data_IF_528450117007
#
_entry.id   IF_528450117007
#
_cell.length_a   1.000
_cell.length_b   1.000
_cell.length_c   1.000
_cell.angle_alpha   90.00
_cell.angle_beta   90.00
_cell.angle_gamma   90.00
#
_symmetry.space_group_name_H-M   'P 1'
#
loop_
_entity.id
_entity.type
_entity.pdbx_description
1 polymer ?
#
# COMPACT_ATOMS: atom_id res chain seq x y z
N UNK A 1 -20.46 -27.90 -7.68
CA UNK A 1 -19.23 -28.96 -6.90
C UNK A 1 -17.93 -28.53 -6.75
N UNK A 2 -16.96 -28.27 -8.16
CA UNK A 2 -16.29 -28.00 -8.21
C UNK A 2 -15.30 -26.40 -7.59
N UNK A 3 -16.04 -25.55 -7.11
CA UNK A 3 -15.92 -24.21 -6.70
C UNK A 3 -16.11 -25.08 -5.02
N UNK A 4 -16.72 -25.76 -4.42
CA UNK A 4 -16.90 -25.61 -3.06
C UNK A 4 -15.86 -26.82 -2.65
N UNK A 5 -15.20 -28.06 -3.67
CA UNK A 5 -14.04 -28.84 -3.47
C UNK A 5 -12.92 -28.00 -3.67
N UNK A 6 -12.29 -27.08 -4.33
CA UNK A 6 -11.47 -26.14 -4.66
C UNK A 6 -11.27 -25.51 -3.40
N UNK A 7 -12.68 -24.72 -2.98
CA UNK A 7 -12.13 -23.83 -1.22
C UNK A 7 -11.32 -24.87 -0.82
N UNK A 8 -11.80 -26.44 0.03
CA UNK A 8 -11.12 -26.83 0.81
C UNK A 8 -9.77 -27.47 0.85
N UNK A 9 -9.04 -27.17 -0.71
CA UNK A 9 -7.91 -27.77 -1.05
C UNK A 9 -6.98 -26.65 -0.34
N UNK A 10 -5.97 -26.88 -0.22
CA UNK A 10 -4.51 -25.75 0.22
C UNK A 10 -4.40 -25.29 -1.06
N UNK A 11 -3.87 -23.65 -1.08
CA UNK A 11 -3.43 -23.20 -2.16
C UNK A 11 -2.59 -24.06 -3.30
N UNK A 12 -1.31 -24.38 -3.48
CA UNK A 12 -1.01 -25.50 -4.24
C UNK A 12 -2.13 -26.57 -4.84
N UNK A 13 -2.99 -27.16 -4.07
CA UNK A 13 -3.58 -27.97 -4.57
C UNK A 13 -5.22 -27.08 -5.35
N UNK A 14 -5.05 -25.94 -4.85
CA UNK A 14 -6.04 -25.62 -5.80
C UNK A 14 -5.78 -24.89 -7.08
N UNK A 15 -4.39 -24.36 -7.05
CA UNK A 15 -4.05 -23.97 -8.22
C UNK A 15 -4.03 -25.49 -9.56
N UNK A 16 -3.16 -26.41 -9.09
CA UNK A 16 -3.06 -27.64 -9.98
C UNK A 16 -4.46 -28.16 -10.34
N UNK A 17 -5.43 -28.39 -9.53
CA UNK A 17 -7.01 -28.91 -9.66
C UNK A 17 -7.45 -28.10 -10.49
N UNK A 18 -6.99 -26.69 -10.72
CA UNK A 18 -7.39 -25.75 -11.60
C UNK A 18 -7.20 -25.82 -12.82
N UNK A 19 -6.22 -26.18 -12.94
CA UNK A 19 -4.80 -26.49 -13.89
C UNK A 19 -5.91 -27.98 -14.89
N UNK A 20 -5.42 -29.05 -14.23
CA UNK A 20 -5.99 -30.13 -14.30
C UNK A 20 -7.61 -29.92 -14.88
N UNK A 21 -8.72 -29.14 -14.47
CA UNK A 21 -9.94 -28.73 -14.97
C UNK A 21 -10.15 -28.04 -16.18
N UNK A 22 -8.74 -27.06 -16.41
CA UNK A 22 -8.41 -26.22 -17.35
C UNK A 22 -7.83 -27.15 -18.73
N UNK A 23 -7.34 -28.23 -18.67
CA UNK A 23 -6.76 -29.33 -19.31
C UNK A 23 -7.88 -29.69 -19.71
N UNK A 24 -8.75 -30.49 -19.10
CA UNK A 24 -9.58 -31.27 -19.83
C UNK A 24 -10.76 -30.56 -20.63
N UNK A 25 -11.20 -29.65 -20.61
CA UNK A 25 -11.80 -28.49 -21.45
C UNK A 25 -11.02 -28.25 -22.79
N UNK A 26 -9.43 -28.29 -22.83
CA UNK A 26 -8.70 -27.78 -23.50
C UNK A 26 -9.11 -26.47 -24.20
N UNK A 27 -9.85 -25.74 -25.51
CA UNK A 27 -9.14 -24.64 -25.60
C UNK A 27 -10.41 -23.83 -24.88
N UNK A 28 -10.19 -22.63 -24.48
CA UNK A 28 -10.39 -21.62 -23.93
C UNK A 28 -11.30 -22.41 -22.15
N UNK A 29 -10.52 -23.65 -22.14
CA UNK A 29 -10.74 -24.23 -20.69
C UNK A 29 -9.70 -23.49 -19.33
N UNK A 30 -9.11 -22.44 -19.55
CA UNK A 30 -8.17 -21.85 -18.47
C UNK A 30 -9.11 -20.66 -18.35
N UNK A 31 -9.42 -20.14 -19.43
CA UNK A 31 -11.00 -18.70 -19.25
C UNK A 31 -11.86 -19.00 -18.71
N UNK A 32 -12.33 -20.32 -18.97
CA UNK A 32 -13.85 -20.68 -17.93
C UNK A 32 -13.37 -20.81 -16.68
N UNK A 33 -12.27 -21.69 -16.26
CA UNK A 33 -12.16 -22.64 -14.84
C UNK A 33 -11.88 -20.75 -14.11
N UNK A 34 -10.96 -19.84 -14.70
CA UNK A 34 -11.03 -18.47 -14.29
C UNK A 34 -11.69 -18.03 -13.83
N UNK A 35 -13.14 -18.01 -14.80
CA UNK A 35 -14.50 -17.30 -14.65
C UNK A 35 -15.05 -18.03 -12.95
N UNK A 36 -15.05 -19.54 -12.76
CA UNK A 36 -15.80 -20.44 -12.24
C UNK A 36 -15.17 -20.15 -10.71
N UNK A 37 -14.01 -20.71 -10.61
CA UNK A 37 -13.11 -20.35 -9.32
C UNK A 37 -12.72 -19.03 -9.09
N UNK A 38 -12.90 -17.81 -9.75
CA UNK A 38 -12.59 -16.77 -9.30
C UNK A 38 -11.02 -16.33 -9.26
N UNK A 39 -10.41 -17.27 -10.42
CA UNK A 39 -8.76 -17.17 -9.37
C UNK A 39 -7.92 -16.19 -10.91
N UNK A 40 -6.79 -15.84 -11.44
CA UNK A 40 -6.29 -15.45 -12.35
C UNK A 40 -5.95 -16.71 -12.88
N UNK A 41 -5.93 -15.86 -14.00
CA UNK A 41 -5.28 -17.04 -15.54
C UNK A 41 -3.84 -17.32 -15.35
N UNK A 42 -2.68 -16.05 -14.50
CA UNK A 42 -1.53 -16.58 -14.75
C UNK A 42 -1.71 -17.54 -13.70
N UNK A 43 -1.96 -17.65 -12.41
CA UNK A 43 -2.78 -18.43 -11.26
C UNK A 43 -2.63 -19.95 -11.99
N UNK A 44 -3.76 -20.05 -13.06
CA UNK A 44 -3.69 -21.07 -13.57
C UNK A 44 -3.17 -21.57 -14.52
N UNK A 45 -2.05 -20.99 -15.44
CA UNK A 45 -1.27 -21.40 -15.96
C UNK A 45 -0.15 -21.76 -15.33
N UNK A 46 0.39 -21.31 -14.48
CA UNK A 46 1.41 -21.35 -13.28
C UNK A 46 1.14 -23.32 -13.05
N UNK A 47 -0.04 -23.41 -12.89
CA UNK A 47 -0.35 -24.67 -12.49
C UNK A 47 -0.06 -25.26 -13.13
N UNK A 48 -0.48 -25.28 -14.53
CA UNK A 48 -0.05 -25.98 -15.98
C UNK A 48 0.97 -26.28 -16.08
N UNK A 49 1.72 -25.45 -15.70
CA UNK A 49 3.40 -25.94 -15.71
C UNK A 49 4.02 -26.33 -14.97
N UNK A 50 3.69 -26.61 -14.03
CA UNK A 50 3.59 -27.68 -12.41
C UNK A 50 3.62 -28.43 -12.65
N UNK A 51 2.19 -29.05 -13.27
CA UNK A 51 2.27 -30.45 -13.68
C UNK A 51 2.69 -30.95 -15.05
N UNK A 52 3.04 -30.01 -15.72
CA UNK A 52 4.26 -30.37 -16.96
C UNK A 52 5.22 -30.60 -16.24
N UNK A 53 5.75 -30.12 -15.23
CA UNK A 53 7.44 -30.36 -14.60
C UNK A 53 6.97 -31.51 -13.67
N UNK A 54 5.77 -32.39 -13.20
CA UNK A 54 5.70 -33.10 -12.31
C UNK A 54 6.11 -34.37 -13.59
N UNK A 55 7.19 -35.20 -12.66
CA UNK A 55 7.90 -36.56 -12.99
C UNK A 55 6.80 -38.02 -12.43
N UNK A 56 6.14 -38.85 -13.16
CA UNK A 56 5.38 -39.36 -12.15
C UNK A 56 6.13 -40.63 -11.33
N UNK A 57 7.72 -40.58 -11.43
CA UNK A 57 8.50 -41.26 -10.28
C UNK A 57 9.39 -40.75 -9.60
N UNK A 58 8.79 -39.07 -9.37
CA UNK A 58 9.64 -38.33 -8.00
C UNK A 58 8.42 -38.22 -7.51
N UNK A 59 7.82 -38.58 -5.62
CA UNK A 59 7.41 -38.46 -4.70
C UNK A 59 7.55 -36.84 -3.88
N UNK A 60 8.57 -36.52 -4.79
CA UNK A 60 8.72 -34.90 -3.83
C UNK A 60 8.08 -33.46 -4.78
N UNK A 61 8.30 -34.35 -6.22
CA UNK A 61 7.95 -33.16 -7.16
C UNK A 61 6.27 -32.61 -6.82
N UNK A 62 5.87 -31.31 -7.38
CA UNK A 62 6.96 -30.09 -8.11
C UNK A 62 7.44 -29.55 -6.90
N UNK A 63 8.55 -29.51 -6.21
CA UNK A 63 9.25 -27.92 -5.92
C UNK A 63 7.98 -26.94 -6.11
N UNK A 64 7.81 -26.34 -5.13
CA UNK A 64 7.13 -24.81 -5.49
C UNK A 64 8.13 -24.02 -6.32
N UNK A 65 7.80 -23.02 -6.62
CA UNK A 65 8.51 -21.93 -7.40
C UNK A 65 9.24 -21.07 -6.27
N UNK A 66 8.41 -21.09 -4.91
CA UNK A 66 8.53 -20.10 -3.86
C UNK A 66 9.14 -20.59 -2.69
N UNK A 67 9.52 -21.20 -2.58
CA UNK A 67 10.68 -22.01 -1.49
C UNK A 67 9.41 -23.37 -0.84
N UNK A 68 10.10 -23.83 0.43
CA UNK A 68 9.93 -24.96 1.25
C UNK A 68 8.72 -25.74 1.10
N UNK A 69 8.46 -26.97 0.25
CA UNK A 69 7.31 -27.83 0.42
C UNK A 69 6.50 -27.45 0.90
N UNK A 70 7.06 -27.49 2.47
CA UNK A 70 6.16 -27.77 3.63
C UNK A 70 5.09 -26.55 3.89
N UNK A 71 5.44 -25.24 3.31
CA UNK A 71 5.37 -23.56 3.76
C UNK A 71 4.03 -23.59 3.11
N UNK A 72 2.54 -23.69 4.01
CA UNK A 72 1.57 -23.34 3.23
C UNK A 72 1.81 -21.61 4.19
N UNK A 73 1.13 -20.75 3.12
CA UNK A 73 0.71 -19.23 3.75
C UNK A 73 -0.50 -19.63 4.41
N UNK A 74 -0.40 -19.07 5.92
CA UNK A 74 -1.46 -18.64 6.67
C UNK A 74 -1.93 -17.18 6.35
N UNK A 75 -3.21 -17.08 6.53
CA UNK A 75 -3.95 -16.07 5.97
C UNK A 75 -3.43 -14.88 7.44
N UNK A 76 -3.04 -13.37 6.86
CA UNK A 76 -2.01 -13.11 7.58
C UNK A 76 -0.92 -12.78 7.89
N UNK A 77 -0.02 -14.12 7.21
CA UNK A 77 1.54 -14.08 6.81
C UNK A 77 2.19 -13.27 6.20
N UNK A 78 1.53 -12.22 5.77
CA UNK A 78 2.15 -11.08 4.82
C UNK A 78 3.22 -10.28 5.88
N UNK A 79 4.15 -9.47 5.54
CA UNK A 79 5.00 -8.24 5.81
C UNK A 79 4.29 -7.76 7.25
N UNK A 80 4.02 -8.05 8.21
CA UNK A 80 3.96 -7.24 9.18
C UNK A 80 3.52 -5.70 8.70
N UNK A 81 3.10 -4.92 9.14
CA UNK A 81 2.97 -3.31 8.91
C UNK A 81 4.15 -2.70 9.45
N UNK A 82 4.51 -1.67 9.47
CA UNK A 82 5.77 -0.65 9.55
C UNK A 82 5.61 -0.24 11.02
N UNK A 83 4.56 0.03 11.50
CA UNK A 83 4.61 0.52 12.39
C UNK A 83 4.63 -0.61 13.90
N UNK A 84 4.01 -1.50 13.49
CA UNK A 84 4.21 -2.92 14.69
C UNK A 84 5.88 -3.25 14.74
N UNK A 85 6.49 -2.87 13.12
CA UNK A 85 8.02 -3.41 13.44
C UNK A 85 8.89 -2.86 13.88
N UNK A 86 8.97 -1.26 14.30
CA UNK A 86 9.32 -0.30 14.41
C UNK A 86 8.65 0.86 15.49
N UNK A 87 8.89 0.21 16.94
CA UNK A 87 7.90 0.89 17.98
C UNK A 87 8.15 2.34 18.26
N UNK A 88 9.13 3.07 17.61
CA UNK A 88 9.40 4.34 17.88
C UNK A 88 9.12 5.22 16.83
N UNK A 89 8.46 4.71 15.78
CA UNK A 89 8.16 4.80 14.09
C UNK A 89 7.02 6.40 14.62
N UNK A 90 5.66 6.23 15.10
CA UNK A 90 5.02 6.61 15.41
C UNK A 90 5.31 7.74 16.12
N UNK A 91 5.89 7.88 17.38
CA UNK A 91 6.24 9.28 18.03
C UNK A 91 7.25 9.44 17.50
N UNK A 92 8.21 9.18 16.69
CA UNK A 92 9.39 10.31 15.65
C UNK A 92 8.27 10.77 14.50
N UNK A 93 7.33 9.84 13.90
CA UNK A 93 6.46 11.25 12.74
C UNK A 93 5.14 12.04 13.85
N UNK A 94 4.80 11.79 14.78
CA UNK A 94 4.12 12.51 15.27
C UNK A 94 5.06 14.06 15.41
N UNK A 95 5.91 13.82 16.21
CA UNK A 95 7.22 14.45 16.55
C UNK A 95 7.72 15.28 15.09
N UNK A 96 7.78 14.80 14.01
CA UNK A 96 7.99 15.29 12.96
C UNK A 96 6.59 16.32 12.48
N UNK A 97 5.65 15.62 12.32
CA UNK A 97 4.74 16.49 12.35
C UNK A 97 4.24 17.41 12.73
N UNK A 98 4.71 17.33 14.34
CA UNK A 98 4.27 18.57 14.76
C UNK A 98 4.93 19.87 14.45
N UNK A 99 6.24 19.65 15.09
CA UNK A 99 7.17 20.93 14.56
C UNK A 99 6.61 21.43 12.71
N UNK A 100 5.80 20.55 11.91
CA UNK A 100 5.65 21.12 11.02
C UNK A 100 4.51 21.26 10.85
N UNK A 101 3.66 21.01 11.67
CA UNK A 101 1.93 21.62 11.51
C UNK A 101 1.48 23.13 12.37
N UNK A 102 1.11 24.01 11.76
CA UNK A 102 1.11 25.46 11.91
C UNK A 102 -0.57 24.85 12.21
N UNK A 103 -1.03 25.20 13.65
CA UNK A 103 -2.15 24.88 13.68
C UNK A 103 -3.09 25.63 13.16
N UNK A 104 -4.22 24.77 12.40
CA UNK A 104 -5.53 25.33 11.41
C UNK A 104 -6.96 25.97 12.80
N UNK A 105 -6.58 27.03 13.18
CA UNK A 105 -7.56 27.95 13.74
C UNK A 105 -9.39 27.13 13.66
N UNK A 106 -9.88 26.72 12.58
CA UNK A 106 -10.90 26.31 12.33
C UNK A 106 -11.50 24.82 12.32
N UNK A 107 -10.45 23.27 12.15
CA UNK A 107 -11.40 22.45 12.03
C UNK A 107 -10.09 21.51 12.87
N UNK A 108 -10.01 20.96 13.56
CA UNK A 108 -9.71 19.74 14.54
C UNK A 108 -9.17 18.78 13.51
N UNK A 109 -10.30 17.98 12.92
CA UNK A 109 -10.09 17.00 12.03
C UNK A 109 -9.48 16.51 10.75
N UNK A 110 -8.94 17.89 10.51
CA UNK A 110 -7.90 18.13 9.46
C UNK A 110 -6.91 18.32 9.39
N UNK A 111 -6.11 17.88 9.54
CA UNK A 111 -3.86 17.78 9.95
C UNK A 111 -3.43 18.09 8.68
N UNK A 112 -3.11 19.62 8.57
CA UNK A 112 -2.42 19.84 7.28
C UNK A 112 -0.42 19.83 7.45
N UNK A 113 -0.25 19.19 6.87
CA UNK A 113 1.47 19.09 6.45
C UNK A 113 1.94 20.30 5.25
N UNK A 114 2.47 20.81 5.09
CA UNK A 114 3.32 21.02 4.67
C UNK A 114 4.73 20.31 3.84
N UNK A 115 4.97 19.42 4.13
CA UNK A 115 5.87 18.42 3.77
C UNK A 115 5.08 17.41 2.72
N UNK A 116 6.16 17.00 1.80
CA UNK A 116 6.03 16.29 0.96
C UNK A 116 6.75 14.91 1.61
N UNK A 117 5.71 13.65 0.76
CA UNK A 117 6.44 12.19 1.80
C UNK A 117 8.01 12.29 1.47
N UNK A 118 8.74 12.49 1.02
CA UNK A 118 9.90 12.26 0.17
C UNK A 118 10.57 13.61 1.28
N UNK A 119 10.06 14.67 1.87
CA UNK A 119 10.67 15.43 3.16
C UNK A 119 10.30 14.65 4.41
N UNK A 120 9.02 14.01 4.60
CA UNK A 120 8.96 13.44 5.88
C UNK A 120 9.73 12.34 6.13
N UNK A 121 9.45 11.13 4.64
CA UNK A 121 11.31 10.64 4.93
C UNK A 121 12.74 10.67 5.02
N UNK A 122 12.97 11.90 5.15
CA UNK A 122 14.35 12.56 5.33
C UNK A 122 14.35 13.10 6.51
N UNK A 123 13.44 13.82 7.25
CA UNK A 123 13.37 14.25 8.89
C UNK A 123 12.57 12.75 9.62
N UNK A 124 12.37 12.27 9.23
CA UNK A 124 12.67 10.39 10.17
C UNK A 124 14.18 9.96 10.05
N UNK A 125 14.47 10.05 8.71
CA UNK A 125 15.91 8.95 8.50
C UNK A 125 17.25 10.13 9.34
N UNK A 126 17.29 11.40 9.74
CA UNK A 126 17.74 12.37 10.62
C UNK A 126 17.18 11.76 11.73
N UNK A 127 16.21 11.58 12.88
CA UNK A 127 16.02 10.18 13.67
C UNK A 127 16.04 9.00 13.61
N UNK A 128 16.88 8.52 12.61
CA UNK A 128 17.52 7.09 12.71
C UNK A 128 16.84 6.17 12.32
N UNK A 129 15.61 6.82 11.61
CA UNK A 129 14.14 5.92 11.58
C UNK A 129 14.57 5.58 9.69
N UNK A 130 15.34 4.90 8.59
CA UNK A 130 15.08 4.28 7.56
C UNK A 130 13.85 4.18 6.90
N UNK A 131 12.55 4.74 5.90
CA UNK A 131 11.56 4.55 5.22
C UNK A 131 12.15 4.74 3.98
N UNK A 132 11.22 4.26 2.93
CA UNK A 132 11.06 4.51 1.78
C UNK A 132 10.11 6.27 1.85
N UNK A 133 10.08 6.58 0.58
CA UNK A 133 9.23 7.87 -0.23
C UNK A 133 7.73 7.05 0.29
N UNK A 134 7.54 5.75 -0.58
CA UNK A 134 6.31 5.45 -0.75
C UNK A 134 5.58 5.32 0.80
N UNK A 135 6.73 4.54 1.84
CA UNK A 135 5.87 4.21 2.90
C UNK A 135 5.73 5.40 3.84
N UNK A 136 6.54 6.47 3.86
CA UNK A 136 6.07 7.56 4.19
C UNK A 136 4.65 8.25 3.46
N UNK A 137 3.97 7.96 2.15
CA UNK A 137 3.41 8.53 1.67
C UNK A 137 2.22 7.29 2.42
N UNK A 138 2.12 6.40 2.49
CA UNK A 138 1.28 5.73 3.32
C UNK A 138 0.69 6.27 4.75
N UNK A 139 2.34 6.37 5.37
CA UNK A 139 1.81 6.61 6.75
C UNK A 139 1.24 8.38 6.99
N UNK A 140 1.30 9.08 5.77
CA UNK A 140 0.43 10.13 5.90
C UNK A 140 -0.96 10.09 5.80
N UNK A 141 -1.45 9.22 5.02
CA UNK A 141 -2.60 9.14 4.61
C UNK A 141 -3.75 8.14 5.76
N UNK A 142 -2.67 7.22 6.27
CA UNK A 142 -3.11 6.37 7.46
C UNK A 142 -3.43 7.42 8.53
N UNK A 143 -2.37 8.39 8.52
CA UNK A 143 -2.59 9.51 9.82
C UNK A 143 -3.68 10.51 9.54
N UNK A 144 -4.10 10.58 8.64
CA UNK A 144 -5.44 11.42 8.13
C UNK A 144 -4.83 12.77 7.44
N UNK A 145 -3.47 12.82 7.48
CA UNK A 145 -2.63 14.35 6.70
C UNK A 145 -3.19 14.77 5.38
N UNK A 146 -3.50 15.85 4.99
CA UNK A 146 -3.70 15.84 3.70
C UNK A 146 -2.40 17.33 3.28
N UNK A 147 -2.29 16.83 2.05
CA UNK A 147 -1.06 18.00 1.93
C UNK A 147 -1.77 19.09 1.20
N UNK A 148 -1.46 20.60 1.64
CA UNK A 148 -2.03 21.83 1.27
C UNK A 148 -1.00 22.00 0.29
N UNK A 149 -1.53 22.57 -1.62
CA UNK A 149 -0.50 23.36 -1.80
C UNK A 149 -0.76 24.49 -1.64
N UNK A 150 0.54 25.31 -1.57
CA UNK A 150 0.43 26.71 -0.95
C UNK A 150 -0.44 26.86 -2.31
N UNK A 151 -1.57 27.54 -2.36
CA UNK A 151 -1.76 28.51 -3.85
C UNK A 151 -1.58 29.96 -3.62
N UNK A 152 -1.00 30.60 -4.57
CA UNK A 152 -0.23 31.96 -4.36
C UNK A 152 -1.04 32.31 -5.44
N UNK A 153 -2.79 32.26 -4.94
CA UNK A 153 -3.53 33.37 -6.28
C UNK A 153 -2.71 34.99 -6.23
N UNK A 154 -2.34 35.35 -7.08
CA UNK A 154 -2.51 37.15 -7.76
C UNK A 154 -3.86 37.22 -7.12
N UNK A 155 -4.18 38.11 -6.41
CA UNK A 155 -4.94 38.95 -6.06
C UNK A 155 -4.98 39.32 -7.44
N UNK A 156 -6.47 39.16 -8.18
CA UNK A 156 -6.45 39.95 -9.89
C UNK A 156 -7.65 41.60 -9.44
N UNK A 157 -6.28 41.92 -9.10
CA UNK A 157 -7.02 43.43 -8.92
C UNK A 157 -5.98 44.35 -8.39
N UNK A 158 -5.75 45.71 -8.95
CA UNK A 158 -4.60 46.62 -8.87
C UNK A 158 -5.08 47.01 -6.92
N UNK A 159 -3.88 46.10 -6.40
CA UNK A 159 -3.68 46.82 -4.80
C UNK A 159 -2.72 47.80 -4.77
N UNK A 160 -3.95 48.59 -3.85
CA UNK A 160 -2.42 49.97 -3.62
C UNK A 160 -1.79 49.58 -2.78
N UNK A 161 -0.46 49.86 -2.46
CA UNK A 161 0.33 49.61 -1.27
C UNK A 161 0.19 50.73 -0.42
N UNK A 162 -0.45 52.02 -0.46
CA UNK A 162 -0.86 52.56 0.27
C UNK A 162 -1.47 52.51 1.44
N UNK A 163 -2.74 52.24 1.20
CA UNK A 163 -3.76 51.61 1.89
C UNK A 163 -3.41 50.38 2.34
N UNK A 164 -2.51 49.84 2.32
CA UNK A 164 -2.31 48.63 3.01
C UNK A 164 -1.37 48.85 4.49
N UNK A 165 -0.57 49.84 4.19
CA UNK A 165 0.16 50.53 5.09
C UNK A 165 -0.69 51.19 6.57
N UNK A 166 -2.06 51.67 6.32
CA UNK A 166 -2.96 51.83 6.86
C UNK A 166 -3.75 50.73 7.87
N UNK A 167 -3.60 49.85 7.36
CA UNK A 167 -4.34 48.96 8.31
C UNK A 167 -3.12 48.17 9.31
N UNK A 168 -1.74 48.46 8.69
CA UNK A 168 -0.65 47.98 10.17
C UNK A 168 -0.11 48.62 10.92
N UNK A 169 -0.59 50.23 10.30
CA UNK A 169 -0.13 51.08 11.57
C UNK A 169 -1.16 51.36 12.53
N UNK A 170 -2.24 50.75 12.00
CA UNK A 170 -3.63 50.50 13.35
C UNK A 170 -2.74 49.58 14.42
N UNK A 171 -2.01 48.83 14.50
CA UNK A 171 -1.88 47.77 15.79
C UNK A 171 -0.57 48.32 16.31
N UNK A 172 0.13 49.20 15.67
CA UNK A 172 0.89 50.22 16.31
C UNK A 172 0.96 51.31 17.51
N UNK A 173 -0.47 51.82 18.01
CA UNK A 173 -1.04 52.54 18.88
C UNK A 173 -1.17 51.87 20.63
N UNK A 174 -0.35 52.39 21.66
CA UNK A 174 -0.43 51.77 22.21
C UNK A 174 -2.19 51.92 23.43
#
# INVERSE_FOLDING_TARGET
>A
MMRLYCRSLPEDHRRRYAAVEALKIGYGGVAYVARILGMSRTTIKTGIQELEQMNEGDPQNPARPSGNAKRIRRPGGGRPPIMERIAHLETALNAVLEAHTAGSPSDERVRWSDLTPMEVARALLERGIRISRNTAAMLLEGAGFRRRKLRKELITGVVDSVERDEQFRSIDRP
#
